data_IF_273375540628
#
_entry.id   IF_273375540628
#
_cell.length_a   1.000
_cell.length_b   1.000
_cell.length_c   1.000
_cell.angle_alpha   90.00
_cell.angle_beta   90.00
_cell.angle_gamma   90.00
#
_symmetry.space_group_name_H-M   'P 1'
#
loop_
_entity.id
_entity.type
_entity.pdbx_description
1 polymer ?
#
# COMPACT_ATOMS: atom_id res chain seq x y z
N UNK A 1 12.52 7.95 40.62
CA UNK A 1 12.08 8.30 38.90
C UNK A 1 12.47 9.59 38.40
N UNK A 2 13.54 9.71 37.70
CA UNK A 2 13.76 10.51 36.48
C UNK A 2 13.68 9.86 35.01
N UNK A 3 12.71 11.26 34.76
CA UNK A 3 11.86 10.49 33.21
C UNK A 3 12.64 10.98 32.52
N UNK A 4 12.80 9.82 30.97
CA UNK A 4 13.18 9.82 30.44
C UNK A 4 13.55 10.34 28.84
N UNK A 5 12.96 11.69 28.97
CA UNK A 5 11.96 12.31 28.17
C UNK A 5 12.55 13.96 28.01
N UNK A 6 13.82 14.04 28.91
CA UNK A 6 13.97 14.97 29.50
C UNK A 6 15.87 15.95 29.42
N UNK A 7 16.40 14.78 28.26
CA UNK A 7 17.27 15.47 27.82
C UNK A 7 17.56 15.85 26.61
N UNK A 8 18.08 17.21 26.25
CA UNK A 8 18.07 18.20 25.03
C UNK A 8 18.31 17.35 24.06
N UNK A 9 19.72 16.70 24.42
CA UNK A 9 20.84 16.13 23.66
C UNK A 9 19.78 15.18 23.21
N UNK A 10 19.09 14.16 23.38
CA UNK A 10 18.09 13.31 22.76
C UNK A 10 17.54 13.69 21.98
N UNK A 11 16.47 14.99 22.18
CA UNK A 11 15.60 15.87 21.36
C UNK A 11 16.28 16.22 19.99
N UNK A 12 17.69 16.74 20.63
CA UNK A 12 18.49 17.39 19.05
C UNK A 12 19.24 16.21 18.16
N UNK A 13 19.77 15.24 18.50
CA UNK A 13 19.96 13.71 18.16
C UNK A 13 18.37 13.69 17.36
N UNK A 14 17.78 13.39 17.55
CA UNK A 14 16.47 12.90 17.00
C UNK A 14 15.65 13.71 16.03
N UNK A 15 16.12 15.53 16.25
CA UNK A 15 16.20 16.11 15.14
C UNK A 15 17.26 16.27 14.04
N UNK A 16 18.51 16.12 14.36
CA UNK A 16 19.61 15.38 13.31
C UNK A 16 19.39 14.07 12.45
N UNK A 17 18.90 13.42 13.20
CA UNK A 17 18.56 12.20 13.10
C UNK A 17 17.19 12.24 11.82
N UNK A 18 16.23 13.01 12.21
CA UNK A 18 14.99 12.86 11.31
C UNK A 18 15.40 14.07 10.43
N UNK A 19 16.64 14.58 10.12
CA UNK A 19 16.86 15.61 9.32
C UNK A 19 17.84 15.07 8.16
N UNK A 20 18.56 13.80 8.75
CA UNK A 20 19.12 13.26 7.93
C UNK A 20 18.10 12.09 7.37
N UNK A 21 17.36 11.29 8.01
CA UNK A 21 16.80 10.93 7.24
C UNK A 21 15.57 11.98 6.51
N UNK A 22 15.34 12.44 6.42
CA UNK A 22 14.72 13.45 5.55
C UNK A 22 15.74 13.48 4.23
N UNK A 23 16.82 14.13 4.31
CA UNK A 23 17.63 13.68 3.17
C UNK A 23 18.09 12.59 2.81
N UNK A 24 17.60 11.17 3.01
CA UNK A 24 17.63 9.95 2.77
C UNK A 24 16.33 9.84 1.85
N UNK A 25 15.12 10.83 1.88
CA UNK A 25 13.77 10.84 1.36
C UNK A 25 14.37 11.66 0.24
N UNK A 26 15.37 12.12 0.25
CA UNK A 26 15.08 12.89 -1.17
C UNK A 26 14.85 12.31 -2.17
N UNK A 27 14.29 11.77 -2.75
CA UNK A 27 13.48 11.45 -3.69
C UNK A 27 12.33 13.12 -3.92
N UNK A 28 12.90 13.79 -4.64
CA UNK A 28 12.17 15.06 -4.76
C UNK A 28 10.90 14.71 -5.36
N UNK A 29 9.81 15.26 -5.10
CA UNK A 29 8.40 15.03 -5.03
C UNK A 29 8.49 14.98 -6.92
N UNK A 30 8.59 15.81 -7.66
CA UNK A 30 8.85 15.35 -9.62
C UNK A 30 9.01 14.21 -9.70
N UNK A 31 10.57 13.32 -8.87
CA UNK A 31 10.71 12.01 -9.72
C UNK A 31 9.78 10.98 -9.00
N UNK A 32 9.27 11.48 -7.72
CA UNK A 32 8.32 10.00 -6.74
C UNK A 32 7.13 9.86 -8.53
N UNK A 33 6.83 11.19 -8.97
CA UNK A 33 5.49 11.32 -9.36
C UNK A 33 5.89 10.50 -10.54
N UNK A 34 6.81 10.43 -11.27
CA UNK A 34 6.71 9.58 -12.49
C UNK A 34 6.83 8.52 -12.70
N UNK A 35 7.60 7.97 -11.91
CA UNK A 35 7.99 6.37 -11.05
C UNK A 35 6.24 5.83 -10.60
N UNK A 36 5.58 6.67 -10.21
CA UNK A 36 4.10 6.01 -9.51
C UNK A 36 3.21 6.18 -10.72
N UNK A 37 3.06 7.13 -12.11
CA UNK A 37 2.76 7.03 -13.06
C UNK A 37 3.12 6.06 -13.75
N UNK A 38 4.45 5.23 -13.79
CA UNK A 38 4.88 4.28 -14.62
C UNK A 38 4.48 3.19 -13.93
N UNK A 39 4.35 2.96 -12.71
CA UNK A 39 3.93 1.60 -11.99
C UNK A 39 2.46 1.44 -12.22
N UNK A 40 1.69 2.76 -12.22
CA UNK A 40 0.33 2.79 -12.31
C UNK A 40 0.00 2.08 -13.63
N UNK A 41 0.63 2.58 -14.59
CA UNK A 41 0.43 2.06 -16.16
C UNK A 41 0.85 0.60 -16.28
N UNK A 42 1.67 0.06 -15.48
CA UNK A 42 2.27 -1.29 -15.63
C UNK A 42 1.38 -2.53 -14.91
N UNK A 43 0.49 -1.89 -13.78
CA UNK A 43 -0.40 -2.50 -12.72
C UNK A 43 -2.00 -2.69 -13.70
N UNK A 44 -1.97 -1.32 -14.40
CA UNK A 44 -3.34 -1.44 -14.63
C UNK A 44 -2.95 -2.44 -16.36
N UNK A 45 -1.91 -1.88 -17.01
CA UNK A 45 -1.68 -3.19 -18.00
C UNK A 45 -1.89 -4.81 -17.51
N UNK A 46 -1.39 -4.90 -16.18
CA UNK A 46 -1.08 -6.36 -15.35
C UNK A 46 -2.71 -6.64 -15.07
N UNK A 47 -3.93 -5.91 -14.41
CA UNK A 47 -5.14 -5.93 -14.07
C UNK A 47 -6.00 -6.63 -15.99
N UNK A 48 -5.94 -5.87 -17.12
CA UNK A 48 -6.68 -5.62 -18.56
C UNK A 48 -5.90 -6.67 -18.66
N UNK A 49 -4.81 -7.31 -18.73
CA UNK A 49 -4.68 -9.00 -19.63
C UNK A 49 -4.62 -9.27 -18.78
N UNK A 50 -4.87 -9.55 -17.31
CA UNK A 50 -5.19 -10.63 -16.61
C UNK A 50 -6.28 -11.28 -16.32
N UNK A 51 -6.71 -9.87 -15.33
CA UNK A 51 -8.21 -10.17 -14.72
C UNK A 51 -9.27 -11.37 -15.34
N UNK A 52 -9.50 -11.94 -14.61
CA UNK A 52 -10.71 -12.72 -14.93
C UNK A 52 -10.58 -14.01 -16.25
N UNK A 53 -8.76 -14.23 -16.40
CA UNK A 53 -8.65 -15.44 -16.59
C UNK A 53 -8.83 -16.92 -15.37
N UNK A 54 -8.72 -18.28 -16.09
CA UNK A 54 -8.72 -19.05 -15.31
C UNK A 54 -7.72 -18.98 -14.48
N UNK A 55 -7.74 -19.72 -13.12
CA UNK A 55 -6.25 -19.54 -12.13
C UNK A 55 -5.27 -18.12 -12.45
N UNK A 56 -6.11 -17.14 -12.54
CA UNK A 56 -4.91 -16.10 -12.73
C UNK A 56 -4.85 -15.68 -11.30
N UNK A 57 -3.57 -15.94 -10.83
CA UNK A 57 -3.09 -15.62 -9.14
C UNK A 57 -3.47 -13.61 -9.19
N UNK A 58 -3.20 -13.01 -10.32
CA UNK A 58 -3.70 -11.54 -10.99
C UNK A 58 -5.45 -11.59 -9.84
N UNK A 59 -6.47 -12.48 -10.44
CA UNK A 59 -7.83 -12.24 -10.19
C UNK A 59 -7.68 -12.66 -8.70
N UNK A 60 -6.71 -13.64 -8.06
CA UNK A 60 -7.26 -13.96 -6.72
C UNK A 60 -6.96 -13.02 -5.74
N UNK A 61 -5.07 -11.89 -6.29
CA UNK A 61 -5.06 -10.84 -5.62
C UNK A 61 -5.66 -9.88 -5.74
N UNK A 62 -6.17 -9.68 -6.41
CA UNK A 62 -7.47 -8.12 -6.73
C UNK A 62 -8.38 -8.19 -6.01
N UNK A 63 -9.03 -9.43 -6.05
CA UNK A 63 -10.44 -9.65 -5.26
C UNK A 63 -10.02 -9.97 -3.51
N UNK A 64 -8.98 -10.32 -3.00
CA UNK A 64 -8.31 -10.50 -1.33
C UNK A 64 -8.22 -8.79 -1.20
N UNK A 65 -7.39 -7.99 -2.01
CA UNK A 65 -7.05 -6.44 -1.42
C UNK A 65 -8.11 -5.72 -1.95
N UNK A 66 -9.03 -5.73 -2.55
CA UNK A 66 -10.55 -5.25 -3.30
C UNK A 66 -11.07 -5.76 -1.67
N UNK A 67 -11.09 -6.50 -1.19
CA UNK A 67 -12.00 -7.28 0.06
C UNK A 67 -11.33 -7.08 1.67
N UNK A 68 -10.42 -6.78 1.43
CA UNK A 68 -9.65 -6.29 2.80
C UNK A 68 -9.34 -5.02 3.42
N UNK A 69 -9.12 -3.91 1.87
CA UNK A 69 -8.96 -2.57 2.10
C UNK A 69 -10.63 -1.58 1.36
N UNK A 70 -11.09 -2.75 1.01
CA UNK A 70 -12.71 -2.26 0.75
C UNK A 70 -12.84 -0.86 -0.48
N UNK A 71 -11.80 -1.07 -1.37
CA UNK A 71 -11.68 -0.41 -2.69
C UNK A 71 -12.30 -1.07 -3.93
N UNK A 72 -11.72 -0.28 -4.74
CA UNK A 72 -12.21 -0.97 -5.72
C UNK A 72 -11.43 -0.67 -6.96
N UNK A 73 -10.61 -1.71 -8.01
CA UNK A 73 -9.51 -0.98 -8.69
C UNK A 73 -7.95 -0.46 -8.02
N UNK A 74 -7.23 -0.29 -9.01
CA UNK A 74 -6.24 0.39 -8.68
C UNK A 74 -5.96 1.93 -8.29
N UNK A 75 -6.43 2.42 -9.24
CA UNK A 75 -7.37 3.60 -9.04
C UNK A 75 -8.77 4.11 -8.90
N UNK A 76 -9.58 3.24 -10.06
CA UNK A 76 -11.02 3.14 -9.98
C UNK A 76 -11.78 1.68 -11.10
N UNK A 77 -12.40 1.81 -10.92
CA UNK A 77 -13.26 0.48 -12.07
C UNK A 77 -12.56 0.68 -13.11
N UNK A 78 -12.81 1.64 -13.97
CA UNK A 78 -11.87 1.98 -15.36
C UNK A 78 -10.75 0.79 -15.46
N UNK A 79 -9.84 0.56 -14.40
CA UNK A 79 -8.94 -0.58 -14.40
C UNK A 79 -9.37 -1.75 -14.90
N UNK A 80 -10.22 -2.56 -14.62
CA UNK A 80 -10.89 -3.74 -15.24
C UNK A 80 -11.39 -3.08 -16.74
N UNK A 81 -11.68 -2.13 -17.25
CA UNK A 81 -12.14 -2.00 -18.67
C UNK A 81 -10.78 -3.19 -19.64
N UNK A 82 -11.90 -3.27 -20.49
CA UNK A 82 -11.30 -4.51 -21.87
C UNK A 82 -10.66 -5.86 -20.63
N UNK A 83 -10.60 -5.82 -19.81
CA UNK A 83 -9.93 -7.26 -19.05
C UNK A 83 -10.98 -8.23 -19.31
N UNK A 84 -10.33 -9.63 -19.68
CA UNK A 84 -11.14 -10.82 -19.79
C UNK A 84 -12.19 -11.07 -19.08
N UNK A 85 -12.56 -10.45 -17.27
CA UNK A 85 -13.44 -10.52 -16.75
C UNK A 85 -14.71 -9.69 -17.44
N UNK A 86 -14.42 -8.26 -17.85
CA UNK A 86 -15.54 -7.26 -18.06
C UNK A 86 -15.75 -7.47 -19.70
N UNK A 87 -15.16 -8.04 -20.68
CA UNK A 87 -15.25 -8.63 -22.18
C UNK A 87 -16.01 -9.70 -22.06
N UNK A 88 -16.15 -10.31 -21.10
CA UNK A 88 -17.13 -12.12 -21.07
C UNK A 88 -18.73 -11.38 -21.10
N UNK A 89 -18.80 -10.50 -19.62
CA UNK A 89 -19.98 -10.01 -19.17
C UNK A 89 -20.50 -8.75 -18.84
N UNK A 90 -19.53 -7.83 -19.26
CA UNK A 90 -19.54 -6.16 -19.28
C UNK A 90 -20.03 -6.30 -17.80
N UNK A 91 -19.16 -6.72 -17.00
CA UNK A 91 -19.71 -6.26 -15.59
C UNK A 91 -18.07 -6.11 -15.06
N UNK A 92 -18.00 -5.70 -13.79
CA UNK A 92 -16.95 -5.11 -12.85
C UNK A 92 -17.13 -6.45 -11.95
N UNK A 93 -16.04 -6.50 -11.24
CA UNK A 93 -16.05 -6.91 -9.47
C UNK A 93 -17.04 -6.52 -8.64
N UNK A 94 -17.90 -7.55 -7.88
CA UNK A 94 -18.59 -6.69 -7.19
C UNK A 94 -18.31 -6.09 -6.15
N UNK A 95 -17.25 -6.33 -5.47
CA UNK A 95 -16.33 -5.20 -4.84
C UNK A 95 -16.59 -3.65 -5.41
N UNK A 96 -16.46 -3.44 -6.48
CA UNK A 96 -16.76 -1.99 -6.90
C UNK A 96 -18.29 -1.70 -7.26
N UNK A 97 -19.02 -2.49 -6.46
CA UNK A 97 -20.68 -1.73 -6.50
C UNK A 97 -21.39 -1.62 -5.24
N UNK A 98 -21.86 -0.85 -4.78
CA UNK A 98 -22.18 -0.91 -2.94
C UNK A 98 -23.31 -2.13 -3.32
N UNK A 99 -23.60 -3.17 -1.97
CA UNK A 99 -24.26 -4.27 -2.04
C UNK A 99 -25.84 -4.31 -2.00
N UNK A 100 -26.72 -3.05 -2.35
CA UNK A 100 -27.48 -2.39 -2.33
C UNK A 100 -27.87 -2.87 -3.89
N UNK A 101 -26.72 -3.34 -5.25
CA UNK A 101 -27.27 -3.08 -6.75
C UNK A 101 -26.65 -4.45 -6.52
N UNK A 102 -27.39 -5.86 -5.95
CA UNK A 102 -27.02 -7.11 -6.17
C UNK A 102 -28.32 -8.16 -6.82
N UNK A 103 -29.33 -7.58 -7.29
CA UNK A 103 -29.71 -8.37 -7.98
C UNK A 103 -29.48 -8.30 -9.82
N UNK A 104 -28.78 -7.87 -10.35
CA UNK A 104 -28.17 -8.02 -11.55
C UNK A 104 -26.53 -8.09 -12.02
N UNK A 105 -25.66 -8.33 -10.87
CA UNK A 105 -24.15 -8.00 -10.97
C UNK A 105 -23.69 -6.13 -10.82
N UNK A 106 -22.64 -6.09 -11.28
CA UNK A 106 -21.93 -5.22 -11.13
C UNK A 106 -21.60 -4.60 -12.28
N UNK A 107 -22.98 -3.34 -12.69
CA UNK A 107 -22.96 -3.64 -14.72
C UNK A 107 -22.10 -1.89 -14.12
N UNK A 108 -21.90 -1.36 -15.53
CA UNK A 108 -21.10 -0.08 -15.48
C UNK A 108 -21.72 0.93 -14.12
N UNK A 109 -22.87 0.81 -14.93
CA UNK A 109 -23.73 2.19 -14.19
C UNK A 109 -23.81 1.95 -12.45
N UNK A 110 -23.71 0.48 -12.19
CA UNK A 110 -23.64 0.29 -10.71
C UNK A 110 -22.46 1.36 -10.27
N UNK A 111 -21.45 0.62 -10.93
CA UNK A 111 -19.93 0.73 -10.75
C UNK A 111 -19.45 2.53 -10.88
N UNK A 112 -19.98 2.87 -11.74
CA UNK A 112 -19.88 4.34 -11.67
C UNK A 112 -20.59 4.98 -10.59
N UNK A 113 -21.87 4.62 -10.16
CA UNK A 113 -23.13 4.93 -9.41
C UNK A 113 -22.29 4.70 -7.79
N UNK A 114 -21.48 3.92 -7.80
CA UNK A 114 -21.22 3.69 -6.44
C UNK A 114 -19.89 4.17 -6.26
N UNK A 115 -19.25 4.61 -6.80
CA UNK A 115 -17.76 5.93 -6.99
C UNK A 115 -17.16 5.30 -6.16
N UNK A 116 -16.81 4.13 -5.36
CA UNK A 116 -15.78 3.33 -4.44
C UNK A 116 -14.50 4.03 -4.75
N UNK A 117 -13.69 4.54 -3.51
CA UNK A 117 -11.89 5.25 -4.03
C UNK A 117 -11.53 3.92 -4.27
N UNK A 118 -9.95 4.02 -5.47
CA UNK A 118 -8.83 3.23 -5.36
C UNK A 118 -8.47 2.34 -4.24
N UNK A 119 -7.55 1.21 -5.07
CA UNK A 119 -7.32 0.41 -3.76
C UNK A 119 -5.40 1.19 -3.19
N UNK A 120 -4.97 2.07 -4.22
CA UNK A 120 -3.58 3.04 -3.85
C UNK A 120 -4.10 4.06 -3.12
N UNK A 121 -5.06 4.41 -3.17
CA UNK A 121 -5.33 5.50 -2.39
C UNK A 121 -5.96 5.37 -1.08
N UNK A 122 -6.90 4.41 -0.89
CA UNK A 122 -7.01 3.94 0.35
C UNK A 122 -5.65 3.17 1.06
N UNK A 123 -4.98 2.75 0.23
CA UNK A 123 -3.61 1.95 0.78
C UNK A 123 -2.67 3.32 1.48
N UNK A 124 -2.49 4.01 0.62
CA UNK A 124 -1.70 5.72 1.22
C UNK A 124 -2.78 6.16 2.35
N UNK A 125 -4.10 6.76 2.66
CA UNK A 125 -4.85 6.83 3.59
C UNK A 125 -4.62 5.87 4.78
N UNK A 126 -4.72 4.51 4.81
CA UNK A 126 -4.08 3.70 6.05
C UNK A 126 -2.64 3.91 6.59
N UNK A 127 -1.84 4.03 5.87
CA UNK A 127 -0.50 4.64 5.84
C UNK A 127 -0.41 5.90 6.96
N UNK A 128 -1.22 7.02 6.26
CA UNK A 128 -1.23 8.10 6.94
C UNK A 128 -1.57 8.27 7.93
N UNK A 129 -3.04 7.34 8.08
CA UNK A 129 -3.47 7.46 9.68
C UNK A 129 -3.01 6.93 10.41
N UNK A 130 -2.02 5.59 10.11
CA UNK A 130 -1.58 5.01 11.10
C UNK A 130 0.08 5.09 11.06
N UNK A 131 0.66 6.29 10.20
CA UNK A 131 1.97 6.42 10.51
C UNK A 131 2.77 6.66 11.56
N UNK A 132 2.59 6.99 13.03
CA UNK A 132 2.92 6.96 13.66
C UNK A 132 3.64 5.47 14.46
N UNK A 133 2.81 4.64 14.52
CA UNK A 133 2.32 3.46 14.99
C UNK A 133 3.24 2.65 14.11
N UNK A 134 3.22 2.61 12.59
CA UNK A 134 4.17 2.08 11.82
C UNK A 134 5.55 2.78 12.10
N UNK A 135 5.88 3.97 12.34
CA UNK A 135 7.11 4.59 12.39
C UNK A 135 7.45 3.77 13.85
N UNK A 136 7.05 3.45 14.96
CA UNK A 136 7.13 2.89 16.60
C UNK A 136 7.61 1.12 15.98
N UNK A 137 6.79 0.66 15.19
CA UNK A 137 7.16 -0.99 14.81
C UNK A 137 8.80 -0.59 13.80
N UNK A 138 9.16 -0.17 12.91
CA UNK A 138 10.13 0.48 12.03
C UNK A 138 11.52 0.77 13.52
N UNK A 139 11.09 1.77 14.26
CA UNK A 139 12.29 2.05 15.52
C UNK A 139 12.43 0.55 15.78
N UNK A 140 11.32 -0.35 16.46
CA UNK A 140 11.49 -1.89 17.21
C UNK A 140 12.31 -2.17 16.44
N UNK A 141 11.60 -2.73 15.31
CA UNK A 141 12.91 -3.89 14.87
C UNK A 141 14.01 -3.35 14.72
N UNK A 142 14.21 -1.84 14.09
CA UNK A 142 15.76 -1.47 13.53
C UNK A 142 16.80 -1.61 15.42
N UNK A 143 15.85 -1.57 16.52
CA UNK A 143 16.54 -1.73 17.81
C UNK A 143 16.80 -3.42 17.91
N UNK A 144 16.03 -4.08 17.83
CA UNK A 144 16.63 -5.69 17.93
C UNK A 144 17.39 -5.92 16.99
N UNK A 145 17.67 -5.86 15.55
CA UNK A 145 18.47 -5.48 14.69
C UNK A 145 20.14 -5.20 14.99
N UNK A 146 19.82 -4.60 15.37
CA UNK A 146 21.41 -3.37 16.17
C UNK A 146 21.53 -4.75 17.12
N UNK A 147 20.76 -4.73 18.11
CA UNK A 147 20.71 -5.76 19.41
C UNK A 147 22.02 -7.01 18.73
N UNK A 148 21.17 -8.09 17.71
CA UNK A 148 21.43 -8.74 17.55
C UNK A 148 22.63 -8.81 16.80
N UNK A 149 23.20 -7.83 15.72
CA UNK A 149 24.74 -7.71 15.29
C UNK A 149 25.24 -7.65 16.36
N UNK A 150 25.37 -6.72 17.50
CA UNK A 150 26.43 -6.52 18.14
C UNK A 150 26.32 -7.99 19.07
N UNK A 151 25.28 -8.35 19.55
CA UNK A 151 25.81 -10.00 20.32
C UNK A 151 26.51 -11.17 19.39
N UNK A 152 26.01 -11.20 18.34
CA UNK A 152 27.00 -11.80 17.27
C UNK A 152 28.19 -11.77 17.17
N UNK A 153 28.51 -10.43 16.97
CA UNK A 153 30.12 -10.38 17.07
C UNK A 153 30.51 -10.61 18.29
N UNK A 154 30.04 -10.31 18.91
CA UNK A 154 30.83 -10.64 21.06
C UNK A 154 30.68 -11.94 20.69
N UNK A 155 30.01 -12.65 20.72
CA UNK A 155 29.96 -14.49 20.46
C UNK A 155 31.19 -15.04 19.88
N UNK A 156 31.22 -14.50 18.24
CA UNK A 156 32.56 -14.72 17.43
C UNK A 156 33.60 -14.64 17.95
N UNK A 157 33.84 -13.48 18.55
CA UNK A 157 35.27 -12.49 18.93
C UNK A 157 35.73 -13.45 20.15
N UNK A 158 34.86 -14.36 20.87
CA UNK A 158 35.52 -14.82 21.69
C UNK A 158 36.12 -16.11 21.43
N UNK A 159 37.67 -16.56 21.30
CA UNK A 159 38.28 -17.60 20.77
C UNK A 159 37.93 -19.12 22.05
#
# INVERSE_FOLDING_TARGET
>A
EKNLWSDSETFEKLKDFLQKVQSMTSISPPQAEGLLGDLEDEVKRSIQANYGNEDSSVTTFWNTTMDELKCCGFRNYTDFDDSPFNNRAELYPPQCCNSTITEGGCDLRAAQSSDIDGCFDKLVKLIEDNALVIAAVAIGIAALEVQCQTTWFFVFSQP
#
